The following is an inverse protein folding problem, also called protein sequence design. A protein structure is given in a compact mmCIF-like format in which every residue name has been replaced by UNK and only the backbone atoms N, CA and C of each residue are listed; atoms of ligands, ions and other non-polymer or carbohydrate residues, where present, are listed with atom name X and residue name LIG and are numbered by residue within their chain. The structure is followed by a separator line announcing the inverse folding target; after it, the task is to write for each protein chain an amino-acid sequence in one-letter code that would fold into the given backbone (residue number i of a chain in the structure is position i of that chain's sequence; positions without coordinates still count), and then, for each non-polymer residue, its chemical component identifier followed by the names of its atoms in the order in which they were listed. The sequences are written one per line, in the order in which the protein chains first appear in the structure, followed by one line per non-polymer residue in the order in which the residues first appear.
data_IF_304720109748
#
_entry.id   IF_304720109748
#
_cell.length_a   1.000
_cell.length_b   1.000
_cell.length_c   1.000
_cell.angle_alpha   90.00
_cell.angle_beta   90.00
_cell.angle_gamma   90.00
#
_symmetry.space_group_name_H-M   'P 1'
#
loop_
_entity.id
_entity.type
_entity.pdbx_description
1 polymer ?
#
# COMPACT_ATOMS: atom_id res chain seq x y z
N UNK A 1 -6.38 5.30 17.19
CA UNK A 1 -5.21 6.18 16.87
C UNK A 1 -5.27 6.26 15.44
N UNK A 2 -4.47 7.44 14.64
CA UNK A 2 -5.59 7.88 13.21
C UNK A 2 -5.55 7.15 12.15
N UNK A 3 -5.51 5.42 12.30
CA UNK A 3 -5.93 4.61 11.39
C UNK A 3 -7.14 4.20 11.51
N UNK A 4 -7.41 4.02 12.77
CA UNK A 4 -8.71 3.79 13.63
C UNK A 4 -9.86 4.90 13.04
N UNK A 5 -9.57 6.69 13.53
CA UNK A 5 -10.35 7.59 13.73
C UNK A 5 -10.44 7.69 11.89
N UNK A 6 -9.48 7.56 10.55
CA UNK A 6 -9.72 7.42 9.64
C UNK A 6 -10.72 6.38 9.39
N UNK A 7 -11.06 5.60 9.67
CA UNK A 7 -11.74 4.12 9.48
C UNK A 7 -13.31 4.76 10.26
N UNK A 8 -13.32 5.37 10.76
CA UNK A 8 -14.57 5.96 11.79
C UNK A 8 -15.05 7.43 10.85
N UNK A 9 -14.30 7.42 9.99
CA UNK A 9 -14.45 8.89 8.81
C UNK A 9 -15.29 7.81 7.65
N UNK A 10 -14.38 6.58 6.79
CA UNK A 10 -15.08 6.58 5.63
C UNK A 10 -15.69 5.47 5.59
N UNK A 11 -15.85 4.71 6.90
CA UNK A 11 -17.00 3.55 7.01
C UNK A 11 -18.03 4.20 7.22
N UNK A 12 -18.52 5.22 7.46
CA UNK A 12 -20.25 5.78 7.41
C UNK A 12 -20.37 6.56 6.08
N UNK A 13 -19.52 6.86 5.23
CA UNK A 13 -19.41 7.43 3.70
C UNK A 13 -19.68 6.34 3.09
N UNK A 14 -18.74 4.78 2.98
CA UNK A 14 -19.42 3.69 2.57
C UNK A 14 -20.63 2.94 2.74
N UNK A 15 -20.78 3.39 3.88
CA UNK A 15 -22.46 2.87 4.60
C UNK A 15 -23.52 3.47 3.69
N UNK A 16 -23.07 4.52 3.67
CA UNK A 16 -24.20 5.37 3.17
C UNK A 16 -24.25 5.67 1.72
N UNK A 17 -23.26 5.35 0.60
CA UNK A 17 -22.92 5.13 -0.49
C UNK A 17 -24.21 3.59 -0.75
N UNK A 18 -23.61 2.57 0.10
CA UNK A 18 -24.21 0.96 -0.27
C UNK A 18 -26.14 1.19 0.43
N UNK A 19 -26.37 2.09 1.52
CA UNK A 19 -28.07 2.51 1.60
C UNK A 19 -28.23 3.17 0.37
N UNK A 20 -27.85 4.16 -0.39
CA UNK A 20 -28.30 4.91 -1.38
C UNK A 20 -28.73 3.78 -2.86
N UNK A 21 -27.82 2.78 -2.68
CA UNK A 21 -27.67 1.90 -3.55
C UNK A 21 -29.19 0.97 -3.51
N UNK A 22 -29.45 0.47 -2.37
CA UNK A 22 -30.11 -0.26 -1.79
C UNK A 22 -31.34 0.61 -2.20
N UNK A 23 -31.67 1.71 -2.57
CA UNK A 23 -32.90 3.00 -2.13
C UNK A 23 -33.57 3.71 -3.42
N UNK A 24 -32.00 3.57 -4.54
CA UNK A 24 -32.33 4.19 -6.12
C UNK A 24 -31.89 3.17 -7.01
N UNK A 25 -32.49 2.66 -7.93
CA UNK A 25 -32.61 2.22 -9.62
C UNK A 25 -32.06 2.90 -10.60
N UNK A 26 -31.94 3.99 -10.04
CA UNK A 26 -31.53 5.34 -11.10
C UNK A 26 -29.58 5.04 -11.77
N UNK A 27 -29.56 4.89 -13.07
CA UNK A 27 -28.29 4.23 -13.24
C UNK A 27 -27.22 5.89 -13.91
N UNK A 28 -27.66 6.61 -13.70
CA UNK A 28 -27.02 7.96 -13.51
C UNK A 28 -26.43 8.10 -11.75
N UNK A 29 -27.23 7.94 -10.64
CA UNK A 29 -27.32 8.01 -9.54
C UNK A 29 -26.15 7.05 -9.41
N UNK A 30 -26.30 5.40 -9.93
CA UNK A 30 -25.54 4.60 -9.36
C UNK A 30 -24.02 5.01 -9.93
N UNK A 31 -23.80 5.88 -11.31
CA UNK A 31 -22.06 6.09 -11.44
C UNK A 31 -21.59 7.14 -10.60
N UNK A 32 -22.75 7.66 -9.89
CA UNK A 32 -22.42 8.89 -9.29
C UNK A 32 -21.70 8.25 -7.58
N UNK A 33 -22.35 7.29 -7.33
CA UNK A 33 -22.06 6.29 -6.26
C UNK A 33 -20.70 5.13 -6.36
N UNK A 34 -20.44 4.72 -7.73
CA UNK A 34 -19.33 4.18 -7.92
C UNK A 34 -18.18 4.97 -7.56
N UNK A 35 -18.33 6.24 -8.22
CA UNK A 35 -16.87 7.16 -8.10
C UNK A 35 -16.79 7.74 -6.65
N UNK A 36 -17.75 7.63 -5.82
CA UNK A 36 -18.11 7.86 -4.62
C UNK A 36 -16.99 7.00 -3.75
N UNK A 37 -17.71 5.69 -4.02
CA UNK A 37 -17.30 4.44 -3.60
C UNK A 37 -15.61 4.28 -3.73
N UNK A 38 -15.00 4.26 -5.13
CA UNK A 38 -13.94 4.28 -5.84
C UNK A 38 -13.12 5.25 -5.13
N UNK A 39 -13.42 6.74 -5.44
CA UNK A 39 -12.58 7.36 -4.79
C UNK A 39 -12.31 7.86 -3.01
N UNK A 40 -13.44 7.42 -2.33
CA UNK A 40 -13.35 6.80 -0.97
C UNK A 40 -12.52 5.60 -0.68
N UNK A 41 -12.44 4.56 -1.44
CA UNK A 41 -11.42 3.69 -1.06
C UNK A 41 -9.70 3.84 -1.37
N UNK A 42 -9.27 4.46 -2.21
CA UNK A 42 -8.20 5.03 -3.29
C UNK A 42 -7.70 6.14 -2.04
N UNK A 43 -8.52 6.89 -1.59
CA UNK A 43 -8.36 7.74 -0.28
C UNK A 43 -7.86 7.13 0.86
N UNK A 44 -8.82 6.09 1.07
CA UNK A 44 -8.09 5.10 2.45
C UNK A 44 -7.17 4.25 2.00
N UNK A 45 -6.48 3.97 0.88
CA UNK A 45 -5.26 3.22 0.90
C UNK A 45 -4.19 3.81 0.50
N UNK A 46 -4.51 5.20 0.41
CA UNK A 46 -3.56 6.29 -0.14
C UNK A 46 -3.16 6.97 1.56
N UNK A 47 -3.98 6.55 2.45
CA UNK A 47 -3.61 7.19 4.11
C UNK A 47 -2.83 6.01 4.81
N UNK A 48 -3.14 4.76 4.11
CA UNK A 48 -3.11 3.78 4.97
C UNK A 48 -1.24 3.58 4.70
N UNK A 49 -1.16 3.78 3.25
CA UNK A 49 0.34 3.93 2.45
C UNK A 49 0.80 5.32 3.56
N UNK A 50 0.50 6.26 3.84
CA UNK A 50 1.24 7.54 4.60
C UNK A 50 1.40 6.97 5.99
N UNK A 51 0.28 6.52 6.81
CA UNK A 51 0.31 6.05 7.82
C UNK A 51 1.42 4.55 8.19
N UNK A 52 1.50 3.91 7.38
CA UNK A 52 2.61 2.60 7.68
C UNK A 52 3.59 3.09 7.44
N UNK A 53 4.03 4.35 6.17
CA UNK A 53 5.45 5.28 6.08
C UNK A 53 5.65 6.02 7.74
N UNK A 54 4.24 7.21 8.62
CA UNK A 54 4.52 7.41 9.58
C UNK A 54 4.50 6.54 10.47
N UNK A 55 4.01 5.21 10.70
CA UNK A 55 4.39 4.25 11.89
C UNK A 55 5.92 3.89 12.00
N UNK A 56 6.96 3.80 10.70
CA UNK A 56 8.43 4.04 11.10
C UNK A 56 8.88 4.89 11.94
N UNK A 57 8.01 5.53 12.94
CA UNK A 57 8.66 6.38 13.89
C UNK A 57 8.98 5.82 15.44
N UNK A 58 8.82 4.14 15.17
CA UNK A 58 9.85 3.69 16.18
C UNK A 58 10.04 2.09 15.49
N UNK A 59 11.33 2.27 15.04
CA UNK A 59 12.09 0.82 14.21
C UNK A 59 11.57 0.09 15.00
N UNK A 60 10.69 -0.97 15.36
CA UNK A 60 10.29 -2.24 15.58
C UNK A 60 11.14 -3.10 14.99
N UNK A 61 12.61 -3.61 15.14
CA UNK A 61 13.38 -4.60 14.40
C UNK A 61 12.47 -5.62 14.62
N UNK A 62 11.64 -6.38 13.24
CA UNK A 62 11.26 -7.58 13.04
C UNK A 62 12.08 -9.00 12.49
N UNK A 63 11.62 -9.87 12.53
CA UNK A 63 12.43 -11.24 11.55
C UNK A 63 12.68 -10.39 10.20
N UNK A 64 13.05 -10.20 9.70
CA UNK A 64 13.12 -10.08 7.86
C UNK A 64 13.76 -10.65 7.06
N UNK A 65 12.88 -11.16 6.34
CA UNK A 65 13.91 -12.15 5.36
C UNK A 65 14.30 -11.03 3.94
N UNK A 66 15.35 -10.69 3.17
CA UNK A 66 15.77 -9.91 3.16
C UNK A 66 15.48 -9.90 1.34
N UNK A 67 15.89 -11.50 1.32
CA UNK A 67 15.45 -11.99 -0.51
C UNK A 67 13.77 -11.32 -0.75
N UNK A 68 13.04 -10.91 -0.16
CA UNK A 68 11.67 -10.63 -0.42
C UNK A 68 11.54 -9.15 -1.10
N UNK A 69 12.59 -8.41 -0.34
CA UNK A 69 12.66 -7.19 0.20
C UNK A 69 13.38 -7.22 -1.84
N UNK A 70 14.52 -7.56 -1.81
CA UNK A 70 15.77 -7.80 -3.01
C UNK A 70 14.99 -7.85 -4.46
N UNK A 71 13.42 -8.73 -4.12
CA UNK A 71 12.38 -9.37 -5.00
C UNK A 71 11.92 -8.01 -5.98
N UNK A 72 11.54 -7.35 -4.26
CA UNK A 72 10.54 -6.17 -4.99
C UNK A 72 11.28 -5.82 -6.13
N UNK A 73 12.34 -4.77 -5.06
CA UNK A 73 12.95 -3.70 -5.70
C UNK A 73 13.66 -4.35 -6.79
N UNK A 74 14.22 -5.65 -7.41
CA UNK A 74 14.64 -5.97 -8.58
C UNK A 74 13.46 -5.65 -9.57
N UNK A 75 11.97 -6.01 -9.08
CA UNK A 75 11.11 -6.03 -9.93
C UNK A 75 10.76 -4.30 -10.85
N UNK A 76 11.17 -3.34 -9.34
CA UNK A 76 11.05 -1.90 -9.35
C UNK A 76 11.99 -1.58 -10.68
N UNK A 77 12.98 -2.11 -10.41
CA UNK A 77 14.48 -1.14 -11.31
C UNK A 77 13.44 -2.17 -12.89
N UNK A 78 13.54 -3.23 -12.86
CA UNK A 78 13.19 -3.67 -14.13
C UNK A 78 12.16 -3.37 -14.69
N UNK A 79 11.35 -2.11 -13.99
CA UNK A 79 9.97 -1.94 -14.58
C UNK A 79 10.51 -0.33 -14.67
N UNK A 80 11.60 0.33 -13.96
CA UNK A 80 12.05 1.95 -14.46
C UNK A 80 12.79 2.54 -15.10
N UNK A 81 13.73 1.38 -15.32
CA UNK A 81 15.07 1.85 -16.11
C UNK A 81 14.46 1.32 -17.38
N UNK A 82 15.11 1.82 -18.67
CA UNK A 82 15.01 1.74 -20.01
C UNK A 82 15.96 0.10 -20.14
N UNK A 83 15.32 -0.57 -21.41
CA UNK A 83 15.48 -1.78 -21.66
C UNK A 83 17.45 -1.70 -22.19
N UNK A 84 17.96 -0.98 -21.94
CA UNK A 84 19.70 -0.25 -22.64
C UNK A 84 20.28 -0.70 -21.50
N UNK A 85 19.26 -0.66 -20.22
CA UNK A 85 20.07 -0.88 -19.07
C UNK A 85 19.90 -2.55 -18.50
N UNK A 86 21.37 -3.39 -18.58
CA UNK A 86 21.50 -4.41 -17.77
C UNK A 86 20.91 -4.21 -16.25
N UNK A 87 20.41 -5.06 -16.02
CA UNK A 87 20.17 -5.44 -14.26
C UNK A 87 20.79 -6.82 -13.80
N UNK A 88 22.03 -6.67 -13.37
CA UNK A 88 22.26 -8.32 -12.85
C UNK A 88 22.37 -8.16 -11.21
N UNK A 89 21.48 -8.92 -10.95
CA UNK A 89 21.47 -9.46 -9.40
C UNK A 89 21.74 -11.55 -9.05
N UNK A 90 22.45 -11.05 -7.94
CA UNK A 90 23.42 -12.13 -6.85
C UNK A 90 23.05 -11.76 -6.07
N UNK A 91 21.76 -12.61 -6.07
CA UNK A 91 21.09 -13.31 -4.67
C UNK A 91 21.45 -14.66 -4.38
N UNK A 92 21.84 -14.90 -3.71
CA UNK A 92 22.16 -16.38 -2.45
C UNK A 92 20.16 -16.78 -2.21
N UNK A 93 20.32 -17.97 -2.38
CA UNK A 93 18.95 -18.83 -2.11
C UNK A 93 18.87 -18.62 -0.20
N UNK A 94 19.47 -18.91 0.15
CA UNK A 94 19.59 -18.75 1.86
C UNK A 94 20.15 -17.91 2.35
N UNK A 95 19.74 -16.72 1.72
CA UNK A 95 20.04 -15.45 3.04
C UNK A 95 19.81 -15.30 4.51
N UNK A 96 20.59 -14.90 5.49
CA UNK A 96 20.26 -15.17 6.90
C UNK A 96 18.58 -14.62 7.02
N UNK A 97 18.05 -14.82 8.46
CA UNK A 97 17.24 -13.72 8.46
C UNK A 97 17.50 -12.79 9.76
N UNK A 98 17.27 -11.41 9.30
CA UNK A 98 17.80 -10.46 9.93
C UNK A 98 16.80 -10.22 11.15
N UNK A 99 16.94 -9.04 12.64
CA UNK A 99 16.19 -8.36 13.27
C UNK A 99 16.57 -6.76 12.37
N UNK A 100 15.73 -6.43 11.89
CA UNK A 100 15.57 -5.02 11.14
C UNK A 100 14.04 -4.41 11.12
N UNK A 101 14.12 -3.20 10.70
CA UNK A 101 12.83 -2.45 9.93
C UNK A 101 13.33 -2.66 8.93
N UNK A 102 12.12 -3.43 8.01
CA UNK A 102 12.09 -3.39 6.47
C UNK A 102 11.89 -2.42 5.95
N UNK A 103 11.27 -1.57 6.12
CA UNK A 103 10.56 -0.24 5.36
C UNK A 103 11.61 0.43 5.46
N UNK A 104 12.74 0.72 6.39
CA UNK A 104 14.18 1.19 6.57
C UNK A 104 15.26 0.56 5.61
N UNK A 105 15.32 -0.65 5.44
CA UNK A 105 16.03 -1.18 5.01
C UNK A 105 15.56 -1.20 2.86
N UNK A 106 13.94 -1.31 2.51
CA UNK A 106 13.34 -0.91 1.74
C UNK A 106 14.20 0.77 1.12
N UNK A 107 13.73 1.77 2.11
CA UNK A 107 14.16 2.88 1.74
C UNK A 107 15.81 3.47 1.50
N UNK A 108 16.12 2.63 2.32
CA UNK A 108 18.02 2.78 1.84
C UNK A 108 18.53 2.20 0.27
N UNK A 109 17.49 0.93 0.16
CA UNK A 109 17.93 0.34 -1.53
C UNK A 109 17.23 1.18 -2.79
N UNK A 110 16.14 1.96 -2.17
CA UNK A 110 15.61 2.50 -3.33
C UNK A 110 16.57 3.68 -3.58
#
# INVERSE_FOLDING_TARGET
GIAHDLNNILSPIMMSVDMMRLRSSDPEIGRWLDVISESSRRGAELIKQVLTFARGVEGERVSVQVKYILKDLTKVLEETFPKSIEIKKQIEQELWTIAADATQIHQVLM
#
